data_IF_540826468769
#
_entry.id   IF_540826468769
#
_cell.length_a   1.000
_cell.length_b   1.000
_cell.length_c   1.000
_cell.angle_alpha   90.00
_cell.angle_beta   90.00
_cell.angle_gamma   90.00
#
_symmetry.space_group_name_H-M   'P 1'
#
loop_
_entity.id
_entity.type
_entity.pdbx_description
1 polymer ?
#
# COMPACT_ATOMS: atom_id res chain seq x y z
N UNK A 1 -21.03 50.80 -28.00
CA UNK A 1 -19.91 51.01 -27.12
C UNK A 1 -20.19 50.90 -25.84
N UNK A 2 -21.09 50.66 -25.40
CA UNK A 2 -21.44 50.45 -23.81
C UNK A 2 -21.70 48.89 -23.55
N UNK A 3 -21.28 48.08 -24.22
CA UNK A 3 -21.02 46.59 -23.20
C UNK A 3 -19.77 46.22 -23.06
N UNK A 4 -18.58 47.09 -23.06
CA UNK A 4 -17.36 46.56 -22.52
C UNK A 4 -17.27 46.62 -20.99
N UNK A 5 -17.68 48.21 -20.34
CA UNK A 5 -17.74 48.80 -18.92
C UNK A 5 -18.53 47.60 -18.02
N UNK A 6 -19.32 46.89 -18.83
CA UNK A 6 -20.41 46.17 -17.42
C UNK A 6 -20.11 45.03 -16.98
N UNK A 7 -18.71 44.54 -17.78
CA UNK A 7 -18.10 43.13 -16.97
C UNK A 7 -17.28 43.23 -16.55
N UNK A 8 -15.83 44.81 -16.71
CA UNK A 8 -15.36 44.88 -15.80
C UNK A 8 -15.90 44.87 -13.98
N UNK A 9 -16.69 45.33 -13.95
CA UNK A 9 -17.30 45.76 -12.61
C UNK A 9 -17.93 44.22 -11.73
N UNK A 10 -18.29 42.77 -13.05
CA UNK A 10 -18.67 41.90 -12.05
C UNK A 10 -17.68 41.08 -11.95
N UNK A 11 -16.25 41.05 -12.78
CA UNK A 11 -15.30 40.31 -12.24
C UNK A 11 -14.45 41.05 -10.76
N UNK A 12 -14.74 42.50 -10.79
CA UNK A 12 -14.08 43.04 -9.51
C UNK A 12 -15.15 42.35 -8.30
N UNK A 13 -16.31 42.52 -8.30
CA UNK A 13 -17.06 42.17 -6.99
C UNK A 13 -16.90 40.23 -6.85
N UNK A 14 -16.55 39.89 -8.12
CA UNK A 14 -16.42 38.24 -7.47
C UNK A 14 -15.02 38.07 -7.00
N UNK A 15 -14.05 38.61 -7.20
CA UNK A 15 -12.76 38.68 -6.52
C UNK A 15 -12.79 39.21 -5.07
N UNK A 16 -13.57 39.99 -4.99
CA UNK A 16 -13.84 40.40 -2.98
C UNK A 16 -14.69 39.40 -2.55
N UNK A 17 -15.45 38.43 -2.72
CA UNK A 17 -16.61 37.35 -2.28
C UNK A 17 -15.46 35.84 -1.94
N UNK A 18 -14.55 35.81 -2.56
CA UNK A 18 -13.59 34.61 -2.66
C UNK A 18 -12.71 35.04 -1.57
N UNK A 19 -12.38 36.15 -1.51
CA UNK A 19 -11.31 36.57 0.30
C UNK A 19 -11.46 37.01 1.57
N UNK A 20 -12.56 36.48 1.77
CA UNK A 20 -12.84 36.58 3.32
C UNK A 20 -13.49 34.96 4.14
N UNK A 21 -12.72 33.89 4.24
CA UNK A 21 -12.78 33.38 5.44
C UNK A 21 -11.62 32.87 5.72
N UNK A 22 -10.36 33.48 6.00
CA UNK A 22 -8.81 33.45 6.27
C UNK A 22 -9.24 33.58 7.64
N UNK A 23 -9.28 32.80 8.67
CA UNK A 23 -9.58 33.10 10.05
C UNK A 23 -8.17 32.04 10.89
N UNK A 24 -7.67 33.31 10.99
CA UNK A 24 -6.86 33.55 12.10
C UNK A 24 -7.79 32.57 13.58
N UNK A 25 -7.12 31.14 13.53
CA UNK A 25 -7.00 30.67 15.14
C UNK A 25 -6.13 30.44 15.61
N UNK A 26 -4.99 30.54 16.70
CA UNK A 26 -4.11 30.09 17.53
C UNK A 26 -4.53 28.91 18.12
N UNK A 27 -4.16 27.72 17.65
CA UNK A 27 -3.89 26.48 18.63
C UNK A 27 -4.81 25.17 18.78
N UNK A 28 -5.22 24.49 17.91
CA UNK A 28 -5.94 23.10 18.02
C UNK A 28 -5.03 22.40 17.22
N UNK A 29 -4.60 21.50 18.02
CA UNK A 29 -3.44 20.01 17.48
C UNK A 29 -4.75 19.14 16.30
N UNK A 30 -4.48 19.27 15.43
CA UNK A 30 -5.43 17.83 14.39
C UNK A 30 -5.04 16.64 14.84
N UNK A 31 -5.59 16.04 15.45
CA UNK A 31 -5.19 14.56 15.51
C UNK A 31 -5.79 13.84 14.52
N UNK A 32 -5.50 13.20 13.81
CA UNK A 32 -5.74 12.44 12.60
C UNK A 32 -6.88 11.28 13.06
N UNK A 33 -8.24 11.59 13.57
CA UNK A 33 -8.79 10.14 13.43
C UNK A 33 -8.80 9.32 12.29
N UNK A 34 -8.58 8.39 11.71
CA UNK A 34 -8.59 7.27 11.10
C UNK A 34 -9.97 6.31 11.40
N UNK A 35 -10.92 6.60 10.49
CA UNK A 35 -11.75 5.94 10.19
C UNK A 35 -11.29 4.04 9.67
N UNK A 36 -11.47 3.14 10.61
CA UNK A 36 -11.46 1.75 10.16
C UNK A 36 -12.85 1.43 9.49
N UNK A 37 -13.04 1.56 8.24
CA UNK A 37 -13.95 0.96 7.10
C UNK A 37 -13.66 -1.06 7.69
N UNK A 38 -14.86 -1.60 7.89
CA UNK A 38 -14.24 -2.95 8.10
C UNK A 38 -14.84 -3.91 6.51
N UNK A 39 -12.77 -3.49 5.99
CA UNK A 39 -12.60 -4.07 4.62
C UNK A 39 -11.47 -5.04 5.04
N UNK A 40 -11.50 -6.44 4.64
CA UNK A 40 -10.30 -7.41 5.40
C UNK A 40 -9.35 -6.91 3.74
N UNK A 41 -9.30 -5.63 3.60
CA UNK A 41 -8.26 -5.99 2.08
C UNK A 41 -6.96 -6.10 2.70
N UNK A 42 -6.28 -7.79 2.48
CA UNK A 42 -4.92 -7.62 2.57
C UNK A 42 -4.16 -7.39 1.17
N UNK A 43 -3.59 -6.22 1.48
CA UNK A 43 -3.06 -5.54 0.45
C UNK A 43 -1.58 -6.55 -0.05
N UNK A 44 -2.04 -7.25 -1.21
CA UNK A 44 -0.80 -7.68 -1.44
C UNK A 44 -0.92 -9.05 -1.60
N UNK A 45 -1.98 -9.55 -1.65
CA UNK A 45 -2.49 -11.24 -1.81
C UNK A 45 -3.36 -10.72 -3.31
N UNK A 46 -2.41 -11.08 -4.28
CA UNK A 46 -2.90 -11.48 -5.41
C UNK A 46 -4.38 -12.36 -5.50
N UNK A 47 -3.87 -13.36 -4.75
CA UNK A 47 -4.77 -14.42 -4.80
C UNK A 47 -5.98 -14.60 -4.54
N UNK A 48 -6.46 -13.36 -3.67
CA UNK A 48 -7.80 -12.45 -2.43
C UNK A 48 -8.60 -12.99 -3.41
N UNK A 49 -9.55 -13.75 -3.01
CA UNK A 49 -11.15 -13.95 -3.30
C UNK A 49 -11.02 -14.26 -5.12
N UNK A 50 -10.21 -14.95 -5.54
CA UNK A 50 -9.66 -15.82 -6.58
C UNK A 50 -10.60 -17.11 -6.50
N UNK A 51 -10.53 -17.47 -8.10
CA UNK A 51 -11.20 -18.57 -8.36
C UNK A 51 -10.19 -19.69 -8.15
N UNK A 52 -10.71 -20.67 -7.34
CA UNK A 52 -10.12 -21.92 -7.32
C UNK A 52 -10.66 -23.18 -7.44
N UNK A 53 -9.46 -24.16 -8.07
CA UNK A 53 -9.63 -25.50 -8.17
C UNK A 53 -8.69 -26.57 -8.00
N UNK A 54 -9.26 -27.53 -7.53
CA UNK A 54 -8.65 -28.68 -6.65
C UNK A 54 -9.04 -29.17 -7.27
N UNK A 55 -7.62 -31.05 -7.56
CA UNK A 55 -7.74 -32.39 -7.86
C UNK A 55 -8.62 -32.49 -6.60
N UNK A 56 -8.87 -32.36 -5.27
CA UNK A 56 -9.55 -33.08 -3.98
C UNK A 56 -10.77 -32.37 -4.27
N UNK A 57 -11.70 -32.89 -3.76
CA UNK A 57 -13.21 -32.33 -3.91
C UNK A 57 -13.47 -32.16 -2.13
N UNK A 58 -12.88 -30.86 -1.84
CA UNK A 58 -12.90 -30.23 -0.46
C UNK A 58 -13.95 -28.97 -0.97
N UNK A 59 -14.97 -28.97 -0.02
CA UNK A 59 -16.22 -27.15 0.00
C UNK A 59 -14.83 -26.48 0.70
N UNK A 60 -13.82 -26.31 1.24
CA UNK A 60 -12.79 -25.41 1.84
C UNK A 60 -12.19 -25.03 0.86
N UNK A 61 -12.01 -25.00 -0.28
CA UNK A 61 -10.80 -25.00 -1.58
C UNK A 61 -11.09 -23.49 -2.17
N UNK A 62 -12.23 -22.76 -2.02
CA UNK A 62 -12.22 -21.35 -2.20
C UNK A 62 -11.76 -20.64 -0.90
N UNK A 63 -11.34 -21.11 0.56
CA UNK A 63 -11.07 -20.64 1.41
C UNK A 63 -9.27 -20.61 1.55
N UNK A 64 -8.74 -21.14 0.65
CA UNK A 64 -7.75 -20.79 0.79
C UNK A 64 -7.06 -19.56 0.32
N UNK A 65 -7.81 -18.96 -0.18
CA UNK A 65 -7.43 -16.95 -0.97
C UNK A 65 -8.70 -16.24 -0.37
N UNK A 66 -9.33 -16.36 0.74
CA UNK A 66 -10.19 -15.71 1.10
C UNK A 66 -9.59 -14.70 2.32
N UNK A 67 -8.32 -14.62 2.29
CA UNK A 67 -7.78 -13.51 3.62
C UNK A 67 -8.10 -14.15 4.97
N UNK A 68 -8.23 -15.32 5.14
CA UNK A 68 -8.85 -15.25 6.68
C UNK A 68 -7.94 -16.50 7.02
N UNK A 69 -6.71 -16.50 7.90
CA UNK A 69 -5.65 -17.25 8.31
C UNK A 69 -5.25 -16.59 9.72
N UNK A 70 -5.86 -15.43 10.24
CA UNK A 70 -5.72 -15.11 11.31
C UNK A 70 -6.63 -14.97 12.60
N UNK A 71 -7.72 -15.72 12.23
CA UNK A 71 -8.68 -16.02 13.26
C UNK A 71 -8.22 -16.57 14.74
N UNK A 72 -9.08 -17.14 15.64
CA UNK A 72 -8.72 -18.06 16.66
C UNK A 72 -7.99 -19.41 16.08
N UNK A 73 -7.63 -19.89 16.87
CA UNK A 73 -7.11 -21.42 16.54
C UNK A 73 -8.66 -22.23 15.46
N UNK A 74 -9.67 -21.88 16.80
CA UNK A 74 -11.06 -22.89 16.42
C UNK A 74 -11.40 -22.79 15.20
N UNK A 75 -11.70 -21.25 14.68
CA UNK A 75 -11.75 -20.58 13.56
C UNK A 75 -11.21 -20.96 12.35
N UNK A 76 -9.80 -20.86 12.34
CA UNK A 76 -8.99 -21.43 11.67
C UNK A 76 -8.90 -22.81 10.97
N UNK A 77 -9.06 -23.22 12.08
CA UNK A 77 -9.26 -25.05 12.39
C UNK A 77 -10.58 -25.49 11.85
N UNK A 78 -11.13 -25.02 11.46
CA UNK A 78 -13.08 -25.03 10.71
C UNK A 78 -12.51 -24.93 9.39
N UNK A 79 -11.64 -24.27 8.67
CA UNK A 79 -11.83 -23.77 7.78
C UNK A 79 -10.61 -24.15 6.53
N UNK A 80 -10.17 -25.42 7.22
CA UNK A 80 -8.80 -25.96 5.96
C UNK A 80 -9.27 -26.47 4.76
N UNK A 81 -8.55 -26.55 3.94
CA UNK A 81 -8.31 -27.40 2.32
C UNK A 81 -7.57 -28.68 4.00
N UNK A 82 -8.56 -29.76 3.42
CA UNK A 82 -7.60 -31.43 4.04
C UNK A 82 -7.41 -32.01 2.56
N UNK A 83 -6.18 -32.37 2.51
CA UNK A 83 -5.63 -33.32 1.34
C UNK A 83 -6.16 -34.75 1.50
N UNK A 84 -6.56 -35.09 2.86
CA UNK A 84 -6.83 -36.47 2.89
C UNK A 84 -5.83 -37.45 3.42
N UNK A 85 -5.81 -38.76 3.06
CA UNK A 85 -4.57 -39.78 3.48
C UNK A 85 -3.70 -40.20 2.85
N UNK A 86 -3.93 -39.39 1.35
CA UNK A 86 -3.05 -39.51 0.02
C UNK A 86 -3.16 -38.63 -0.69
N UNK A 87 -2.02 -37.88 -0.23
CA UNK A 87 -1.52 -35.86 -0.48
C UNK A 87 -0.62 -35.90 -1.82
N UNK A 88 0.08 -36.88 -2.19
CA UNK A 88 0.73 -36.93 -3.50
C UNK A 88 0.16 -36.65 -4.82
N UNK A 89 0.64 -35.51 -5.00
CA UNK A 89 0.37 -34.93 -6.42
C UNK A 89 -1.39 -34.20 -6.37
N UNK A 90 -1.40 -33.97 -4.96
CA UNK A 90 -3.29 -32.86 -4.25
C UNK A 90 -2.38 -31.63 -5.15
N UNK A 91 -3.38 -30.56 -6.02
CA UNK A 91 -2.75 -29.55 -6.26
C UNK A 91 -3.75 -28.54 -6.30
N UNK A 92 -3.73 -26.89 -6.50
CA UNK A 92 -4.86 -26.01 -6.15
C UNK A 92 -4.58 -25.09 -6.89
N UNK A 93 -5.09 -24.71 -8.44
CA UNK A 93 -5.16 -24.06 -9.18
C UNK A 93 -5.94 -22.74 -8.89
N UNK A 94 -5.46 -21.77 -9.09
CA UNK A 94 -5.92 -20.53 -8.78
C UNK A 94 -5.81 -19.65 -10.33
N UNK A 95 -6.99 -18.76 -10.50
CA UNK A 95 -7.25 -18.52 -11.62
C UNK A 95 -7.10 -17.02 -11.31
N UNK A 96 -6.72 -15.91 -11.76
CA UNK A 96 -5.79 -14.78 -11.82
C UNK A 96 -6.56 -14.01 -12.46
N UNK A 97 -7.58 -14.35 -13.46
CA UNK A 97 -8.48 -13.79 -13.97
C UNK A 97 -7.90 -12.81 -14.85
N UNK A 98 -6.70 -12.15 -15.24
CA UNK A 98 -5.91 -11.59 -15.87
C UNK A 98 -4.17 -11.24 -15.68
N UNK A 99 -3.78 -11.12 -16.37
CA UNK A 99 -2.24 -11.58 -16.33
C UNK A 99 -1.31 -10.59 -15.34
N UNK A 100 -0.77 -11.50 -14.45
CA UNK A 100 0.04 -10.95 -13.51
C UNK A 100 1.56 -11.04 -13.27
N UNK A 101 2.56 -10.25 -13.06
CA UNK A 101 4.06 -10.31 -12.52
C UNK A 101 4.47 -10.93 -11.26
N UNK A 102 4.60 -11.89 -11.48
CA UNK A 102 4.26 -12.50 -9.78
C UNK A 102 6.03 -13.18 -9.41
N UNK A 103 6.18 -12.46 -8.15
CA UNK A 103 7.68 -12.66 -7.69
C UNK A 103 7.23 -13.38 -6.33
N UNK A 104 6.94 -13.83 -5.60
CA UNK A 104 6.39 -14.70 -4.80
C UNK A 104 5.15 -15.58 -4.34
N UNK A 105 5.24 -16.13 -3.23
CA UNK A 105 4.00 -16.83 -2.54
C UNK A 105 4.59 -16.84 -1.29
N UNK A 106 3.11 -16.91 -0.03
CA UNK A 106 3.38 -17.07 0.94
C UNK A 106 2.08 -18.40 1.08
N UNK A 107 2.61 -19.83 1.67
CA UNK A 107 1.77 -20.69 2.44
C UNK A 107 1.83 -20.98 3.76
N UNK A 108 0.18 -20.76 4.00
CA UNK A 108 0.26 -21.11 5.46
C UNK A 108 -0.30 -22.33 6.00
N UNK A 109 -0.13 -23.55 6.51
CA UNK A 109 -0.61 -24.44 6.68
C UNK A 109 -0.69 -24.98 8.08
N UNK A 110 -0.66 -26.44 7.69
CA UNK A 110 -0.87 -27.15 9.20
C UNK A 110 -2.19 -26.70 10.33
N UNK A 111 -2.61 -27.94 11.02
CA UNK A 111 -3.57 -27.95 12.12
C UNK A 111 -2.70 -27.70 13.44
N UNK A 112 -3.55 -26.70 14.47
CA UNK A 112 -3.10 -26.74 15.85
C UNK A 112 -3.98 -27.36 16.75
N UNK A 113 -3.27 -28.38 17.39
CA UNK A 113 -3.80 -29.59 18.17
C UNK A 113 -2.90 -29.57 19.53
N UNK A 114 -4.30 -29.11 20.66
CA UNK A 114 -3.54 -28.66 21.75
C UNK A 114 -2.22 -28.31 22.33
N UNK A 115 -1.48 -27.31 21.41
CA UNK A 115 -0.48 -26.55 21.07
C UNK A 115 0.74 -27.22 20.23
N UNK A 116 0.08 -28.41 19.07
CA UNK A 116 1.41 -29.28 18.50
C UNK A 116 0.76 -28.72 17.33
N UNK A 117 1.68 -28.38 16.51
CA UNK A 117 1.34 -28.51 14.84
C UNK A 117 1.30 -29.55 14.09
N UNK A 118 0.31 -30.14 13.28
CA UNK A 118 0.40 -31.33 12.52
C UNK A 118 0.39 -30.81 11.01
N UNK A 119 0.06 -31.67 10.55
CA UNK A 119 -0.36 -31.96 8.65
C UNK A 119 0.42 -30.42 8.49
N UNK A 120 1.57 -29.67 8.40
CA UNK A 120 1.82 -28.61 7.68
C UNK A 120 2.26 -28.88 6.34
N UNK A 121 2.26 -28.59 5.32
CA UNK A 121 2.79 -28.60 4.28
C UNK A 121 4.33 -28.61 3.94
N UNK A 122 4.55 -29.97 3.36
CA UNK A 122 6.44 -30.00 3.76
C UNK A 122 6.73 -29.86 2.77
N UNK A 123 6.51 -30.49 1.74
CA UNK A 123 7.34 -30.26 0.30
C UNK A 123 6.05 -30.16 -0.68
N UNK A 124 6.26 -28.72 -1.54
CA UNK A 124 5.91 -28.50 -2.73
C UNK A 124 6.14 -27.79 -3.69
N UNK A 125 6.10 -27.52 -4.78
CA UNK A 125 6.43 -25.99 -5.50
C UNK A 125 5.23 -26.09 -6.26
N UNK A 126 5.55 -24.34 -6.76
CA UNK A 126 4.51 -23.41 -7.62
C UNK A 126 4.46 -23.93 -8.67
N UNK A 127 3.53 -24.22 -9.65
CA UNK A 127 3.56 -23.70 -11.15
C UNK A 127 2.90 -22.79 -12.14
N UNK A 128 3.51 -22.35 -12.83
CA UNK A 128 2.43 -20.94 -14.12
C UNK A 128 1.97 -22.01 -15.29
N UNK A 129 0.84 -21.57 -15.64
CA UNK A 129 0.63 -21.47 -16.78
C UNK A 129 1.26 -20.66 -17.97
N UNK A 130 1.79 -21.61 -18.62
CA UNK A 130 2.58 -20.32 -19.99
C UNK A 130 1.86 -20.30 -21.16
N UNK A 131 0.54 -20.19 -20.98
CA UNK A 131 -0.62 -20.45 -22.16
C UNK A 131 -1.03 -21.71 -22.73
N UNK A 132 0.17 -23.04 -22.44
CA UNK A 132 0.10 -24.25 -23.36
C UNK A 132 0.56 -25.30 -22.47
N UNK A 133 0.99 -25.26 -21.17
CA UNK A 133 1.25 -25.68 -20.19
C UNK A 133 1.98 -25.60 -18.87
N UNK A 134 1.97 -26.41 -17.88
CA UNK A 134 2.02 -26.35 -16.65
C UNK A 134 3.63 -26.09 -16.74
N UNK A 135 4.23 -25.20 -15.80
CA UNK A 135 6.17 -24.89 -15.83
C UNK A 135 6.32 -24.66 -14.19
N UNK A 136 7.13 -25.74 -13.44
CA UNK A 136 7.70 -25.00 -12.96
C UNK A 136 8.21 -23.77 -12.47
N UNK A 137 7.79 -22.97 -11.44
CA UNK A 137 8.41 -22.00 -11.18
C UNK A 137 9.73 -21.55 -10.77
N UNK A 138 10.69 -21.21 -11.23
CA UNK A 138 11.80 -21.56 -10.45
C UNK A 138 12.29 -20.46 -9.17
N UNK A 139 12.77 -20.82 -8.10
CA UNK A 139 12.66 -20.66 -6.96
C UNK A 139 11.53 -20.89 -5.99
N UNK A 140 10.67 -21.65 -5.94
CA UNK A 140 9.54 -22.17 -5.57
C UNK A 140 9.19 -23.33 -4.68
N UNK A 141 10.48 -23.90 -4.93
CA UNK A 141 10.42 -25.10 -4.25
C UNK A 141 10.85 -25.45 -2.86
N UNK A 142 9.90 -25.91 -2.21
CA UNK A 142 9.83 -26.25 -0.67
C UNK A 142 10.09 -27.29 -0.41
N UNK A 143 10.76 -28.16 0.54
CA UNK A 143 11.48 -29.37 1.45
C UNK A 143 11.67 -28.84 2.69
N UNK A 144 10.81 -30.54 2.97
CA UNK A 144 10.71 -30.56 4.06
C UNK A 144 10.75 -29.54 5.09
N UNK A 145 9.68 -28.69 4.73
CA UNK A 145 8.60 -27.76 5.97
C UNK A 145 8.39 -27.94 7.07
N UNK A 146 8.37 -28.02 8.12
CA UNK A 146 8.20 -27.55 9.56
C UNK A 146 7.23 -26.29 10.17
N UNK A 147 7.05 -25.63 9.40
CA UNK A 147 6.89 -24.02 9.29
C UNK A 147 5.18 -23.44 9.02
N UNK A 148 4.40 -23.45 10.08
CA UNK A 148 2.87 -22.84 9.58
C UNK A 148 3.10 -22.23 8.29
N UNK A 149 3.79 -20.73 8.30
CA UNK A 149 4.02 -19.89 7.65
C UNK A 149 5.42 -20.12 6.99
N UNK A 150 4.92 -20.33 5.72
CA UNK A 150 6.57 -20.50 4.87
C UNK A 150 6.04 -19.27 3.64
N UNK A 151 6.85 -18.67 3.35
CA UNK A 151 6.84 -17.50 2.30
C UNK A 151 8.59 -18.15 1.19
N UNK A 152 7.73 -18.09 -0.20
CA UNK A 152 9.03 -18.47 -1.10
C UNK A 152 8.66 -17.25 -2.05
N UNK A 153 10.25 -17.34 -2.02
CA UNK A 153 10.07 -15.94 -3.50
C UNK A 153 11.13 -16.68 -5.21
N UNK A 154 10.29 -16.22 -6.35
CA UNK A 154 10.71 -16.46 -7.46
C UNK A 154 12.27 -15.93 -7.86
N UNK A 155 12.90 -16.88 -8.32
CA UNK A 155 14.32 -16.21 -8.96
C UNK A 155 14.32 -15.33 -9.55
N UNK A 156 13.13 -15.54 -10.75
CA UNK A 156 12.58 -14.06 -11.60
C UNK A 156 11.44 -14.34 -11.27
N UNK A 157 10.60 -12.83 -11.98
CA UNK A 157 9.38 -12.44 -12.36
C UNK A 157 8.58 -13.51 -12.93
N UNK A 158 7.56 -14.18 -13.02
CA UNK A 158 6.44 -14.70 -13.13
C UNK A 158 5.45 -13.90 -13.99
N UNK A 159 5.72 -13.65 -15.76
CA UNK A 159 4.16 -13.44 -16.21
C UNK A 159 3.13 -14.68 -16.62
N UNK A 160 1.88 -14.64 -15.65
CA UNK A 160 0.62 -15.53 -15.66
C UNK A 160 -0.56 -15.18 -15.43
N UNK A 161 -1.88 -15.58 -16.11
CA UNK A 161 -2.86 -15.51 -15.35
C UNK A 161 -3.40 -16.77 -14.30
N UNK A 162 -2.57 -17.72 -14.31
CA UNK A 162 -3.02 -18.99 -13.52
C UNK A 162 -1.77 -19.39 -12.80
N UNK A 163 -2.08 -19.79 -11.42
CA UNK A 163 -1.01 -20.84 -10.74
C UNK A 163 -1.39 -21.85 -9.93
N UNK A 164 -0.22 -22.96 -10.00
CA UNK A 164 -0.73 -23.73 -9.52
C UNK A 164 -0.08 -23.97 -8.50
N UNK A 165 -0.54 -24.46 -7.18
CA UNK A 165 0.55 -24.99 -5.98
C UNK A 165 0.14 -26.38 -6.20
N UNK A 166 1.28 -27.20 -6.19
CA UNK A 166 1.39 -28.54 -6.45
C UNK A 166 2.30 -29.40 -5.30
N UNK A 167 1.85 -30.29 -4.56
CA UNK A 167 2.17 -30.93 -3.49
C UNK A 167 3.01 -32.14 -3.70
N UNK A 168 3.99 -32.06 -3.35
CA UNK A 168 5.21 -33.17 -4.13
C UNK A 168 5.39 -34.25 -2.52
N UNK A 169 5.31 -34.17 -1.31
CA UNK A 169 5.35 -34.85 -0.48
C UNK A 169 4.35 -35.62 -0.55
N UNK A 170 4.15 -37.17 0.62
CA UNK A 170 3.41 -38.51 0.63
C UNK A 170 2.66 -37.73 1.91
N UNK A 171 2.73 -37.06 3.17
CA UNK A 171 1.94 -37.32 3.82
C UNK A 171 0.74 -36.08 3.76
N UNK A 172 -0.16 -36.16 4.69
CA UNK A 172 -1.24 -35.36 4.63
C UNK A 172 -0.81 -34.21 4.96
N UNK A 173 -0.92 -33.17 4.45
CA UNK A 173 -1.08 -31.76 4.55
C UNK A 173 -2.45 -30.93 4.35
N UNK A 174 -2.34 -29.88 5.27
CA UNK A 174 -3.72 -28.91 5.23
C UNK A 174 -3.39 -27.61 5.58
N UNK A 175 -4.28 -26.97 4.54
CA UNK A 175 -3.66 -25.07 3.97
C UNK A 175 -4.95 -24.45 4.37
N UNK A 176 -4.32 -23.29 4.92
CA UNK A 176 -5.06 -22.54 5.65
C UNK A 176 -5.21 -20.90 4.15
N UNK A 177 -4.43 -20.91 4.25
CA UNK A 177 -4.05 -19.43 3.14
C UNK A 177 -3.10 -20.01 2.15
N UNK A 178 -3.24 -19.24 1.11
CA UNK A 178 -1.88 -19.09 -0.24
C UNK A 178 -2.33 -17.64 -0.35
N UNK A 179 -1.01 -17.21 -0.36
CA UNK A 179 -0.90 -15.70 -0.82
C UNK A 179 0.02 -15.59 -2.19
N UNK A 180 -0.34 -14.79 -2.88
CA UNK A 180 0.66 -14.36 -4.09
C UNK A 180 1.09 -12.92 -4.44
N UNK A 181 2.32 -12.65 -4.83
CA UNK A 181 2.87 -11.33 -4.51
C UNK A 181 3.60 -11.28 -5.98
N UNK A 182 3.02 -9.98 -6.15
CA UNK A 182 3.32 -9.15 -7.55
C UNK A 182 4.80 -7.75 -6.83
N UNK A 183 5.19 -7.89 -8.40
CA UNK A 183 6.14 -6.73 -8.08
C UNK A 183 5.69 -5.40 -7.67
N UNK A 184 5.99 -4.65 -6.32
CA UNK A 184 4.97 -3.91 -6.20
C UNK A 184 5.86 -2.64 -6.90
N UNK A 185 4.62 -2.06 -7.26
CA UNK A 185 5.22 -0.28 -8.34
C UNK A 185 5.32 0.59 -7.51
N UNK A 186 5.68 0.33 -5.90
CA UNK A 186 6.20 1.95 -5.29
C UNK A 186 8.16 1.62 -5.27
N UNK A 187 8.57 1.25 -5.52
CA UNK A 187 9.66 0.44 -5.38
C UNK A 187 10.33 0.11 -3.53
N UNK A 188 9.38 -0.22 -2.77
CA UNK A 188 9.42 -0.76 -1.62
C UNK A 188 10.32 -2.11 -2.19
N UNK A 189 11.57 -2.58 -2.01
CA UNK A 189 12.38 -3.97 -2.49
C UNK A 189 12.06 -4.71 -1.18
N UNK A 190 11.54 -3.97 -0.02
CA UNK A 190 11.46 -4.90 1.36
C UNK A 190 10.13 -5.97 0.85
N UNK A 191 9.40 -5.76 0.00
CA UNK A 191 8.05 -6.35 -0.07
C UNK A 191 8.23 -7.79 -0.40
N UNK A 192 7.65 -8.54 0.17
CA UNK A 192 7.67 -10.04 0.23
C UNK A 192 8.64 -10.46 1.01
N UNK A 193 9.88 -9.75 0.88
CA UNK A 193 11.78 -10.59 1.38
C UNK A 193 11.60 -11.37 2.34
N UNK A 194 12.67 -12.14 2.23
CA UNK A 194 13.19 -12.74 3.44
C UNK A 194 13.33 -12.38 4.58
N UNK A 195 12.55 -12.70 5.91
CA UNK A 195 12.91 -12.32 7.03
C UNK A 195 13.23 -12.93 8.30
N UNK A 196 14.33 -12.98 8.82
CA UNK A 196 14.86 -13.72 10.13
C UNK A 196 15.15 -12.64 10.76
N UNK A 197 14.17 -13.16 12.34
CA UNK A 197 14.29 -12.23 13.62
C UNK A 197 15.03 -12.88 14.52
N UNK A 198 15.95 -12.10 15.84
CA UNK A 198 16.19 -12.55 16.93
C UNK A 198 15.44 -13.61 17.89
N UNK A 199 13.97 -13.75 18.03
CA UNK A 199 12.89 -14.00 18.19
C UNK A 199 11.53 -13.11 18.01
N UNK A 200 10.80 -14.28 18.41
CA UNK A 200 9.52 -13.41 17.75
C UNK A 200 8.49 -14.44 19.02
N UNK A 201 7.02 -14.10 19.46
CA UNK A 201 6.24 -14.26 20.25
C UNK A 201 5.52 -15.36 19.83
N UNK A 202 5.76 -16.51 20.24
CA UNK A 202 5.36 -17.83 19.39
C UNK A 202 3.96 -18.51 20.49
N UNK A 203 3.56 -17.72 21.47
CA UNK A 203 2.33 -17.96 21.69
C UNK A 203 2.18 -18.25 23.21
N UNK A 204 2.25 -17.80 24.69
CA UNK A 204 2.35 -18.56 25.23
C UNK A 204 0.67 -19.10 26.06
N UNK A 205 0.69 -20.21 26.63
CA UNK A 205 -0.20 -21.44 27.08
C UNK A 205 -1.18 -21.79 26.36
N UNK A 206 -1.66 -20.97 25.42
CA UNK A 206 -2.92 -21.20 24.55
C UNK A 206 -2.85 -21.89 23.38
N UNK A 207 -1.76 -21.69 22.93
CA UNK A 207 -1.17 -22.59 21.38
C UNK A 207 -0.34 -21.30 20.69
N UNK A 208 -0.10 -21.39 19.61
CA UNK A 208 0.93 -20.70 18.67
C UNK A 208 0.07 -19.33 18.01
N UNK A 209 0.45 -17.98 18.25
CA UNK A 209 -0.36 -17.08 17.94
C UNK A 209 0.36 -16.64 16.24
N UNK A 210 0.13 -17.36 15.66
CA UNK A 210 0.76 -17.16 14.29
C UNK A 210 0.56 -15.56 13.65
N UNK A 211 -0.35 -14.62 14.38
CA UNK A 211 -0.25 -13.76 13.96
C UNK A 211 0.73 -12.79 14.18
N UNK A 212 1.94 -13.48 14.51
CA UNK A 212 3.02 -12.49 15.07
C UNK A 212 4.75 -13.01 14.71
N UNK A 213 4.34 -13.67 13.69
CA UNK A 213 5.44 -13.54 12.51
C UNK A 213 6.34 -12.80 11.89
N UNK A 214 7.76 -12.91 11.90
CA UNK A 214 8.62 -11.75 11.15
C UNK A 214 8.15 -11.59 9.80
N UNK A 215 7.68 -12.75 9.14
CA UNK A 215 7.35 -12.13 7.33
C UNK A 215 6.20 -11.08 7.75
N UNK A 216 5.43 -11.01 8.14
CA UNK A 216 4.31 -10.17 8.44
C UNK A 216 5.40 -8.47 8.22
N UNK A 217 6.13 -8.38 8.79
CA UNK A 217 6.65 -6.69 8.64
C UNK A 217 7.26 -6.40 7.12
N UNK A 218 6.69 -7.07 5.85
CA UNK A 218 7.15 -7.22 4.93
C UNK A 218 6.67 -7.62 3.93
N UNK A 219 4.76 -7.57 4.49
CA UNK A 219 3.54 -8.71 3.83
C UNK A 219 2.81 -7.28 2.45
N UNK A 220 3.31 -6.00 3.41
CA UNK A 220 2.92 -4.88 2.40
C UNK A 220 1.27 -4.17 2.79
N UNK A 221 1.14 -5.67 4.22
CA UNK A 221 -0.25 -4.64 5.01
C UNK A 221 0.55 -3.78 6.04
N UNK A 222 0.00 -2.41 6.25
CA UNK A 222 0.11 -1.11 6.81
C UNK A 222 -1.26 -1.03 7.99
N UNK A 223 -2.09 -1.73 8.02
CA UNK A 223 -3.35 -1.91 8.72
C UNK A 223 -4.00 -2.81 9.41
N UNK A 224 -3.46 -3.61 9.17
CA UNK A 224 -4.22 -4.97 9.99
C UNK A 224 -3.56 -5.30 11.34
N UNK A 225 -4.24 -4.79 11.95
CA UNK A 225 -3.71 -4.66 13.82
C UNK A 225 -3.62 -5.94 14.40
N UNK A 226 -3.95 -6.96 13.64
CA UNK A 226 -3.84 -8.16 14.18
C UNK A 226 -2.47 -9.16 13.42
N UNK A 227 -1.99 -8.98 12.49
CA UNK A 227 -0.93 -9.41 12.20
C UNK A 227 0.53 -8.35 12.32
N UNK A 228 1.25 -8.79 12.96
CA UNK A 228 2.65 -7.72 13.39
C UNK A 228 3.72 -8.66 13.91
N UNK A 229 4.99 -8.23 13.71
CA UNK A 229 6.26 -9.15 14.34
C UNK A 229 5.83 -8.52 15.79
N UNK A 230 6.19 -9.05 16.87
CA UNK A 230 6.71 -8.63 18.24
C UNK A 230 7.68 -9.92 18.71
N UNK A 231 8.59 -9.01 19.25
CA UNK A 231 9.73 -10.14 19.86
C UNK A 231 9.31 -10.69 20.87
N UNK A 232 9.91 -11.54 21.52
CA UNK A 232 9.78 -12.66 22.74
C UNK A 232 10.23 -11.81 24.05
N UNK A 233 9.05 -11.44 24.91
CA UNK A 233 9.46 -10.67 25.91
C UNK A 233 9.88 -10.96 27.28
N UNK A 234 10.15 -12.16 27.72
CA UNK A 234 10.64 -12.87 28.65
C UNK A 234 12.20 -12.77 28.92
N UNK A 235 12.87 -11.65 28.08
CA UNK A 235 14.40 -11.52 28.04
C UNK A 235 14.57 -9.69 28.21
N UNK A 236 14.09 -9.14 29.00
CA UNK A 236 14.05 -7.37 29.40
C UNK A 236 15.70 -7.20 29.09
N UNK A 237 16.87 -7.62 28.53
CA UNK A 237 18.01 -7.20 28.59
C UNK A 237 18.40 -8.18 27.55
N UNK A 238 17.75 -8.70 26.52
CA UNK A 238 18.39 -9.11 24.73
C UNK A 238 18.17 -7.67 24.22
N UNK A 239 18.70 -7.52 23.20
CA UNK A 239 18.64 -6.42 22.15
C UNK A 239 17.64 -7.55 21.14
N UNK A 240 16.70 -6.96 20.25
CA UNK A 240 16.01 -7.62 19.62
C UNK A 240 16.31 -6.89 18.06
N UNK A 241 15.97 -8.08 17.12
CA UNK A 241 16.47 -7.28 15.81
C UNK A 241 15.61 -8.22 14.78
N UNK A 242 15.25 -7.50 13.49
CA UNK A 242 14.60 -8.34 12.09
C UNK A 242 15.16 -8.08 11.11
N UNK A 243 16.03 -8.77 10.52
CA UNK A 243 16.60 -8.85 9.21
C UNK A 243 15.60 -8.82 8.16
N UNK A 244 15.80 -8.68 6.71
CA UNK A 244 15.54 -8.44 5.60
C UNK A 244 16.72 -8.85 4.44
N UNK A 245 16.37 -9.64 3.56
CA UNK A 245 17.15 -10.09 2.84
C UNK A 245 16.53 -9.64 1.60
N UNK A 246 17.32 -8.89 0.82
CA UNK A 246 16.70 -8.88 -0.60
C UNK A 246 16.83 -9.74 -1.99
N UNK A 247 17.97 -10.46 -1.46
CA UNK A 247 18.52 -11.68 -2.75
C UNK A 247 19.44 -11.33 -3.67
N UNK A 248 19.84 -10.06 -3.69
CA UNK A 248 20.90 -9.19 -4.05
C UNK A 248 21.17 -7.20 -4.11
N UNK A 249 21.96 -7.23 -4.36
CA UNK A 249 22.71 -5.70 -3.86
C UNK A 249 21.48 -4.37 -4.86
N UNK A 250 20.95 -3.97 -3.83
CA UNK A 250 20.02 -2.33 -4.26
C UNK A 250 20.75 -1.10 -3.74
N UNK A 251 20.56 -0.32 -4.55
CA UNK A 251 20.82 1.33 -3.96
C UNK A 251 19.56 1.64 -3.20
N UNK A 252 19.33 2.04 -2.07
CA UNK A 252 18.42 2.57 -1.29
C UNK A 252 18.23 4.04 -0.85
N UNK A 253 17.22 4.88 -0.92
CA UNK A 253 17.53 6.09 -0.56
C UNK A 253 16.56 6.26 0.84
N UNK A 254 15.51 5.12 1.05
CA UNK A 254 14.50 5.51 1.94
C UNK A 254 14.16 4.57 3.12
N UNK A 255 13.74 4.57 3.98
CA UNK A 255 12.93 4.05 4.72
C UNK A 255 11.41 3.44 5.12
N UNK A 256 10.94 3.38 5.14
CA UNK A 256 9.12 3.56 6.59
C UNK A 256 9.05 2.31 7.33
N UNK A 257 8.76 2.45 8.40
CA UNK A 257 7.94 2.06 10.20
C UNK A 257 6.73 2.23 10.16
N UNK A 258 6.41 1.11 10.12
CA UNK A 258 4.91 1.49 10.84
C UNK A 258 5.11 0.52 11.88
N UNK A 259 5.32 0.52 13.41
CA UNK A 259 5.22 -0.27 14.94
C UNK A 259 3.83 0.54 15.50
N UNK A 260 3.79 -0.07 16.60
CA UNK A 260 2.65 0.20 18.02
C UNK A 260 1.05 -0.22 16.55
N UNK A 261 -0.12 0.11 18.16
CA UNK A 261 -1.36 0.06 17.61
C UNK A 261 -2.25 1.21 17.08
N UNK A 262 -3.14 1.01 16.56
CA UNK A 262 -3.41 2.80 16.03
C UNK A 262 -3.73 3.78 17.12
N UNK A 263 -4.05 3.25 18.09
CA UNK A 263 -4.34 3.92 19.82
C UNK A 263 -2.97 4.51 19.72
N UNK A 264 -1.70 4.25 19.36
CA UNK A 264 -0.75 4.68 20.05
C UNK A 264 0.47 3.73 20.45
N UNK A 265 -0.19 2.81 21.19
CA UNK A 265 0.31 2.01 22.29
C UNK A 265 1.22 0.63 21.46
N UNK A 266 2.23 0.42 22.31
CA UNK A 266 3.30 -0.84 21.70
C UNK A 266 4.05 -0.23 20.36
N UNK A 267 4.08 1.12 20.47
CA UNK A 267 5.07 2.35 19.88
C UNK A 267 6.64 1.65 19.94
N UNK A 268 7.39 1.44 19.30
CA UNK A 268 8.99 1.12 19.01
C UNK A 268 9.15 2.25 19.45
N UNK A 269 9.98 2.19 20.77
CA UNK A 269 10.12 3.84 20.77
C UNK A 269 11.91 3.99 20.58
N UNK A 270 12.51 3.40 21.10
CA UNK A 270 14.30 3.24 20.51
C UNK A 270 14.82 1.83 19.76
N UNK A 271 15.48 2.35 19.23
CA UNK A 271 15.82 1.43 17.39
C UNK A 271 16.59 1.90 16.50
N UNK A 272 17.29 1.40 15.39
CA UNK A 272 17.89 1.95 14.07
C UNK A 272 17.85 1.06 13.46
N UNK A 273 17.87 1.55 11.78
CA UNK A 273 18.25 0.70 11.06
C UNK A 273 19.49 0.46 10.53
N UNK A 274 19.77 -1.00 10.06
CA UNK A 274 21.55 -1.05 9.85
C UNK A 274 21.64 -1.72 8.50
N UNK A 275 22.19 -1.79 7.91
CA UNK A 275 22.55 -2.26 6.38
C UNK A 275 23.98 -3.09 6.35
N UNK A 276 23.67 -4.24 5.24
CA UNK A 276 25.06 -4.92 5.31
C UNK A 276 26.10 -4.26 4.27
N UNK A 277 27.09 -3.96 4.66
CA UNK A 277 28.02 -3.58 3.98
C UNK A 277 29.69 -5.12 4.15
N UNK A 278 29.49 -5.48 3.15
CA UNK A 278 30.08 -6.88 2.65
C UNK A 278 30.46 -7.58 4.09
N UNK A 279 29.05 -7.76 4.74
CA UNK A 279 29.47 -8.86 6.22
C UNK A 279 29.46 -8.36 7.24
N UNK A 280 29.50 -6.80 6.89
CA UNK A 280 29.04 -6.24 8.40
C UNK A 280 28.03 -5.27 8.62
N UNK A 281 27.69 -5.17 9.64
CA UNK A 281 26.19 -4.33 9.85
C UNK A 281 26.92 -2.84 10.09
N UNK A 282 26.81 -1.92 9.39
CA UNK A 282 26.54 -0.61 9.59
C UNK A 282 25.06 0.16 9.92
N UNK A 283 25.37 1.27 10.40
CA UNK A 283 24.35 2.01 11.24
C UNK A 283 23.71 2.75 9.58
N UNK A 284 22.59 2.91 9.66
CA UNK A 284 21.82 4.00 8.48
C UNK A 284 22.16 5.37 9.56
N UNK A 285 22.48 6.08 9.32
CA UNK A 285 22.88 7.32 10.14
C UNK A 285 21.44 8.10 10.53
N UNK A 286 20.92 8.14 8.94
CA UNK A 286 19.37 8.77 9.26
C UNK A 286 18.10 8.29 9.93
N UNK A 287 18.44 6.91 9.84
CA UNK A 287 17.23 6.27 10.60
C UNK A 287 17.30 5.93 12.11
N UNK A 288 17.68 6.43 13.17
CA UNK A 288 17.90 6.22 14.91
C UNK A 288 16.35 7.06 15.53
N UNK A 289 15.73 6.04 16.03
CA UNK A 289 14.72 6.42 16.80
C UNK A 289 15.28 6.43 18.46
N UNK A 290 14.69 7.76 19.58
CA UNK A 290 14.86 7.97 20.60
C UNK A 290 13.70 8.16 20.86
N UNK A 291 13.03 7.41 21.76
CA UNK A 291 11.78 8.16 22.64
C UNK A 291 10.45 8.37 21.83
N UNK A 292 10.73 7.58 20.31
CA UNK A 292 9.55 7.66 19.31
C UNK A 292 8.18 7.06 20.13
N UNK A 293 7.45 7.83 19.94
CA UNK A 293 5.47 7.79 20.05
C UNK A 293 4.85 7.82 18.64
N UNK A 294 5.54 7.79 17.56
CA UNK A 294 4.60 7.42 16.17
C UNK A 294 4.47 6.36 15.69
N UNK A 295 3.19 6.31 15.68
CA UNK A 295 3.29 4.68 15.01
C UNK A 295 3.92 4.21 13.57
N UNK A 296 3.79 5.74 12.82
CA UNK A 296 4.42 5.82 11.15
C UNK A 296 6.01 6.54 11.24
N UNK A 297 6.94 5.84 10.53
CA UNK A 297 7.94 6.75 10.46
C UNK A 297 8.56 6.86 8.82
N UNK A 298 8.61 7.74 8.26
CA UNK A 298 9.18 7.89 6.86
C UNK A 298 10.79 8.90 6.95
N UNK A 299 11.71 8.07 7.12
CA UNK A 299 13.04 8.31 6.87
C UNK A 299 14.08 8.28 5.51
N UNK A 300 14.04 9.62 4.92
CA UNK A 300 14.83 9.59 3.97
C UNK A 300 16.56 9.87 4.18
N UNK A 301 17.08 8.71 3.37
CA UNK A 301 18.64 8.43 3.91
C UNK A 301 19.64 9.68 2.84
N UNK A 302 20.15 10.58 3.87
CA UNK A 302 21.27 11.97 3.18
C UNK A 302 21.90 10.93 1.97
N UNK A 303 22.43 9.72 2.12
CA UNK A 303 23.34 9.42 1.36
C UNK A 303 22.42 8.33 0.24
N UNK A 304 22.91 7.84 -0.87
CA UNK A 304 22.35 6.54 -1.34
C UNK A 304 23.24 5.34 -0.60
N UNK A 305 22.34 4.36 -0.14
CA UNK A 305 23.19 3.18 1.08
C UNK A 305 22.90 2.22 -0.72
N UNK A 306 24.17 1.40 -0.93
CA UNK A 306 24.08 0.40 -1.50
C UNK A 306 24.18 -0.92 -0.78
N UNK A 307 23.15 -1.75 -0.82
CA UNK A 307 23.18 -3.08 0.30
C UNK A 307 22.26 -4.46 0.02
N UNK A 308 22.53 -5.18 0.09
CA UNK A 308 21.54 -6.64 -0.45
C UNK A 308 20.87 -7.19 0.90
N UNK A 309 20.70 -6.74 2.12
CA UNK A 309 20.46 -6.84 3.70
C UNK A 309 19.99 -5.34 4.28
N UNK A 310 19.27 -5.47 4.86
CA UNK A 310 19.11 -4.16 6.14
C UNK A 310 18.57 -5.31 7.33
N UNK A 311 18.66 -4.52 8.46
CA UNK A 311 18.37 -5.18 9.79
C UNK A 311 17.49 -4.02 10.53
N UNK A 312 15.99 -3.87 10.97
CA UNK A 312 15.75 -3.08 12.24
C UNK A 312 16.64 -3.64 13.86
N UNK A 313 16.93 -3.09 14.19
CA UNK A 313 17.93 -2.91 15.68
C UNK A 313 16.70 -2.59 16.80
N UNK A 314 16.04 -2.94 17.56
CA UNK A 314 15.62 -2.73 18.59
C UNK A 314 15.93 -2.51 19.80
N UNK A 315 16.53 -1.16 20.21
CA UNK A 315 17.50 -1.15 21.46
C UNK A 315 16.83 -0.84 22.91
N UNK A 316 15.37 -1.05 22.31
CA UNK A 316 14.30 -1.03 24.05
C UNK A 316 14.22 -1.83 24.75
N UNK A 317 14.61 -2.05 26.04
CA UNK A 317 14.51 -3.23 26.58
C UNK A 317 13.21 -3.33 27.49
N UNK A 318 13.14 -4.65 28.10
CA UNK A 318 11.85 -4.83 28.78
C UNK A 318 10.82 -4.08 28.07
N UNK A 319 10.21 -3.73 27.36
CA UNK A 319 8.91 -2.98 27.03
C UNK A 319 8.24 -4.18 25.53
N UNK A 320 6.86 -4.17 25.56
CA UNK A 320 6.07 -4.65 24.83
C UNK A 320 5.86 -3.84 23.86
N UNK A 321 6.76 -3.68 22.31
CA UNK A 321 6.59 -3.38 20.84
C UNK A 321 5.95 -4.17 20.21
N UNK A 322 5.00 -3.53 19.02
CA UNK A 322 4.99 -4.27 17.78
C UNK A 322 5.77 -3.80 16.63
N UNK A 323 5.96 -4.38 15.73
CA UNK A 323 6.50 -3.58 13.96
C UNK A 323 5.55 -4.61 12.95
N UNK A 324 4.85 -3.45 12.59
CA UNK A 324 3.59 -3.92 11.34
C UNK A 324 4.01 -4.33 10.74
N UNK A 325 5.37 -3.33 9.57
CA UNK A 325 5.60 -3.44 8.32
C UNK A 325 6.97 -1.99 8.35
N UNK A 326 7.96 -2.52 7.68
CA UNK A 326 9.11 -1.88 7.40
C UNK A 326 9.23 -2.07 6.10
N UNK A 327 9.27 -0.66 5.25
CA UNK A 327 9.29 -0.55 3.80
C UNK A 327 11.02 -0.22 3.22
N UNK A 328 10.98 -0.48 2.46
CA UNK A 328 12.40 -0.06 2.53
C UNK A 328 12.93 0.10 0.43
N UNK A 329 13.01 1.61 0.20
CA UNK A 329 12.76 1.48 -0.86
C UNK A 329 13.90 2.09 -1.82
N UNK A 330 14.02 1.37 -3.13
CA UNK A 330 15.34 1.53 -4.18
C UNK A 330 14.84 3.16 -4.93
N UNK A 331 16.04 3.55 -5.15
CA UNK A 331 16.44 4.80 -5.94
C UNK A 331 15.30 3.98 -7.03
N UNK A 332 14.79 5.23 -7.92
CA UNK A 332 13.65 5.05 -9.12
C UNK A 332 14.89 5.01 -10.05
N UNK A 333 15.06 4.31 -11.29
CA UNK A 333 15.98 4.74 -12.30
C UNK A 333 15.22 5.57 -13.01
N UNK A 334 15.62 6.81 -12.93
CA UNK A 334 15.45 7.71 -14.13
C UNK A 334 15.51 7.21 -15.81
N UNK A 335 14.53 6.60 -16.07
CA UNK A 335 13.80 6.12 -17.15
C UNK A 335 13.84 7.36 -18.38
N UNK A 336 13.59 8.43 -17.86
CA UNK A 336 13.44 9.40 -18.47
C UNK A 336 14.70 10.38 -18.48
N UNK A 337 15.90 9.51 -19.63
CA UNK A 337 16.84 10.80 -20.10
C UNK A 337 16.37 11.63 -20.97
N UNK A 338 15.40 13.04 -20.25
CA UNK A 338 15.33 14.02 -21.44
C UNK A 338 16.98 14.44 -21.59
N UNK A 339 17.20 14.57 -23.48
CA UNK A 339 18.47 15.03 -23.42
C UNK A 339 18.94 16.41 -22.76
N UNK A 340 20.11 16.12 -22.27
CA UNK A 340 20.78 16.95 -21.77
C UNK A 340 20.92 18.14 -22.19
N UNK A 341 20.05 19.49 -22.10
CA UNK A 341 20.45 20.46 -22.20
C UNK A 341 22.13 20.89 -22.50
N UNK A 342 22.22 21.52 -23.56
CA UNK A 342 23.81 21.73 -23.92
C UNK A 342 23.85 22.88 -23.05
N UNK A 343 25.21 22.51 -22.34
CA UNK A 343 25.92 23.22 -21.27
C UNK A 343 26.05 25.03 -21.68
N UNK A 344 25.91 26.12 -21.67
CA UNK A 344 26.00 27.17 -21.96
C UNK A 344 27.90 27.32 -21.55
N UNK A 345 28.43 27.81 -22.73
CA UNK A 345 29.51 27.87 -22.64
C UNK A 345 29.72 29.16 -21.55
N UNK A 346 30.86 28.84 -20.91
CA UNK A 346 31.78 29.61 -19.69
C UNK A 346 32.50 30.42 -20.36
N UNK A 347 32.53 31.56 -19.86
CA UNK A 347 32.94 32.29 -20.28
C UNK A 347 34.00 32.96 -18.80
N UNK A 348 34.77 33.15 -18.93
CA UNK A 348 36.08 33.70 -18.27
C UNK A 348 36.16 34.60 -18.55
N UNK A 349 36.23 35.42 -17.44
CA UNK A 349 37.13 36.50 -17.17
C UNK A 349 36.64 37.23 -15.72
N UNK A 350 37.75 37.64 -15.28
CA UNK A 350 38.02 38.10 -13.87
C UNK A 350 37.31 40.09 -13.95
N UNK A 351 36.86 40.29 -12.85
CA UNK A 351 37.54 41.39 -12.18
C UNK A 351 36.23 42.01 -11.12
N UNK A 352 36.87 42.26 -9.75
CA UNK A 352 36.03 42.73 -8.86
C UNK A 352 35.58 44.03 -8.84
N UNK A 353 34.29 44.12 -8.56
CA UNK A 353 34.03 45.86 -7.96
C UNK A 353 32.47 45.11 -7.22
N UNK A 354 32.47 45.48 -5.76
CA UNK A 354 31.10 45.81 -5.23
C UNK A 354 29.97 46.66 -5.83
N UNK A 355 28.80 45.58 -5.55
CA UNK A 355 27.62 45.93 -6.48
C UNK A 355 26.44 45.88 -5.37
N UNK A 356 25.50 46.67 -4.76
CA UNK A 356 24.55 46.79 -3.75
C UNK A 356 23.67 45.32 -3.94
N UNK A 357 22.74 44.92 -2.30
CA UNK A 357 22.19 43.95 -2.04
C UNK A 357 21.21 44.23 -3.43
N UNK A 358 21.29 42.66 -4.07
CA UNK A 358 20.13 42.69 -5.25
C UNK A 358 18.81 42.60 -4.58
N UNK A 359 17.73 43.06 -4.02
CA UNK A 359 16.24 42.88 -3.62
C UNK A 359 15.97 41.44 -4.59
N UNK A 360 15.37 40.13 -3.79
CA UNK A 360 14.77 38.97 -4.23
C UNK A 360 13.82 39.17 -4.43
N UNK A 361 13.83 39.13 -6.22
CA UNK A 361 12.32 39.57 -7.11
C UNK A 361 11.55 38.02 -6.66
N UNK A 362 10.43 38.19 -5.66
CA UNK A 362 9.30 37.13 -5.49
C UNK A 362 9.11 36.53 -6.30
N UNK A 363 9.70 35.57 -6.39
CA UNK A 363 9.14 34.59 -7.75
C UNK A 363 7.10 34.41 -7.65
N UNK A 364 6.66 34.28 -8.64
CA UNK A 364 4.84 34.74 -8.14
C UNK A 364 4.41 33.85 -7.82
N UNK A 365 3.36 33.49 -6.86
CA UNK A 365 2.91 32.01 -6.45
C UNK A 365 1.74 31.80 -7.09
N UNK A 366 2.47 30.46 -6.96
CA UNK A 366 1.56 29.34 -8.07
C UNK A 366 0.45 28.71 -7.05
N UNK A 367 -0.83 28.87 -7.48
CA UNK A 367 -2.05 28.20 -7.62
C UNK A 367 -2.39 27.20 -7.68
N UNK A 368 -2.91 25.84 -6.65
CA UNK A 368 -3.18 24.58 -7.56
C UNK A 368 -4.29 24.19 -6.42
N UNK A 369 -5.16 23.39 -7.08
CA UNK A 369 -6.33 23.03 -6.61
C UNK A 369 -6.38 21.33 -6.44
N UNK A 370 -7.07 21.23 -5.61
CA UNK A 370 -7.20 19.95 -5.44
C UNK A 370 -8.42 19.14 -5.99
N UNK A 371 -8.08 18.05 -7.02
CA UNK A 371 -8.77 17.00 -7.95
C UNK A 371 -9.18 15.69 -6.52
N UNK A 372 -10.21 15.90 -5.87
CA UNK A 372 -10.54 14.97 -5.10
C UNK A 372 -11.53 14.24 -5.67
N UNK A 373 -12.09 12.72 -5.17
CA UNK A 373 -12.83 11.42 -5.19
C UNK A 373 -13.56 11.38 -6.51
N UNK A 374 -13.13 10.15 -7.35
CA UNK A 374 -13.69 9.90 -8.50
C UNK A 374 -14.99 9.80 -8.58
N UNK A 375 -16.05 10.37 -9.74
CA UNK A 375 -17.38 10.77 -9.75
C UNK A 375 -17.73 10.46 -11.41
N UNK A 376 -18.81 9.40 -11.52
CA UNK A 376 -18.77 8.72 -12.84
C UNK A 376 -20.05 8.62 -13.71
N UNK A 377 -20.52 8.41 -14.56
CA UNK A 377 -21.66 8.02 -15.09
C UNK A 377 -21.44 7.04 -15.85
N UNK A 378 -22.58 6.54 -15.46
CA UNK A 378 -23.13 5.05 -16.16
C UNK A 378 -22.90 4.78 -17.49
N UNK A 379 -22.85 5.68 -18.29
CA UNK A 379 -22.58 5.61 -19.96
C UNK A 379 -21.29 5.30 -20.22
N UNK A 380 -20.12 5.62 -18.91
CA UNK A 380 -18.71 5.35 -19.50
C UNK A 380 -18.39 4.88 -18.64
N UNK A 381 -18.53 4.51 -16.98
CA UNK A 381 -17.86 3.63 -16.27
C UNK A 381 -18.88 2.82 -15.62
N UNK A 382 -19.90 2.27 -16.19
CA UNK A 382 -21.14 1.54 -15.28
C UNK A 382 -21.18 1.81 -14.40
N UNK A 383 -20.87 2.82 -13.70
CA UNK A 383 -20.68 3.02 -11.92
C UNK A 383 -21.11 4.73 -12.12
N UNK A 384 -21.74 5.09 -10.36
CA UNK A 384 -21.86 6.47 -10.20
C UNK A 384 -20.81 7.33 -9.41
N UNK A 385 -20.09 6.02 -9.27
CA UNK A 385 -18.70 6.67 -8.12
C UNK A 385 -18.68 7.51 -7.37
N UNK A 386 -18.38 8.54 -6.79
CA UNK A 386 -18.65 9.48 -5.38
C UNK A 386 -19.81 10.41 -5.78
N UNK A 387 -20.79 10.33 -6.74
CA UNK A 387 -21.92 10.87 -6.47
C UNK A 387 -23.29 10.50 -6.12
N UNK A 388 -22.81 8.94 -6.03
CA UNK A 388 -23.56 8.21 -4.80
C UNK A 388 -23.11 7.94 -3.65
N UNK A 389 -23.67 8.11 -2.21
CA UNK A 389 -22.86 7.78 -0.88
C UNK A 389 -23.77 7.86 0.08
N UNK A 390 -23.49 6.94 0.88
CA UNK A 390 -24.11 6.61 1.94
C UNK A 390 -23.31 6.22 3.48
N UNK A 391 -23.40 7.36 4.22
CA UNK A 391 -22.67 7.30 5.17
C UNK A 391 -23.31 7.18 6.62
N UNK A 392 -23.06 7.17 7.70
CA UNK A 392 -23.06 7.11 9.31
C UNK A 392 -22.62 7.67 9.39
N UNK A 393 -22.63 9.37 10.18
CA UNK A 393 -21.36 9.74 10.78
C UNK A 393 -22.21 10.20 12.92
N UNK A 394 -22.67 8.75 13.20
CA UNK A 394 -23.48 8.93 15.04
C UNK A 394 -22.68 9.39 15.98
N UNK A 395 -21.05 9.62 15.23
CA UNK A 395 -20.52 10.30 16.54
C UNK A 395 -19.80 11.69 16.64
N UNK A 396 -20.75 11.89 15.40
CA UNK A 396 -20.55 13.53 15.46
C UNK A 396 -20.84 14.29 16.13
N UNK A 397 -21.12 15.53 16.15
CA UNK A 397 -21.63 16.71 17.00
C UNK A 397 -22.56 17.18 16.20
N UNK A 398 -22.79 16.55 14.68
CA UNK A 398 -23.90 17.29 13.98
C UNK A 398 -25.05 16.90 13.88
N UNK A 399 -25.79 17.92 13.44
CA UNK A 399 -27.61 17.55 13.56
C UNK A 399 -27.49 16.28 12.92
N UNK A 400 -27.21 16.38 11.92
CA UNK A 400 -27.44 15.11 10.98
C UNK A 400 -26.22 14.34 10.66
N UNK A 401 -26.93 12.97 11.21
CA UNK A 401 -25.28 11.99 11.08
C UNK A 401 -25.76 11.01 10.00
N UNK A 402 -26.65 11.27 9.59
CA UNK A 402 -27.28 10.07 8.19
C UNK A 402 -27.15 10.58 7.11
N UNK A 403 -26.66 10.26 5.67
CA UNK A 403 -26.63 10.87 4.69
C UNK A 403 -26.89 9.34 4.00
N UNK A 404 -27.40 9.81 2.57
CA UNK A 404 -27.88 8.70 1.82
C UNK A 404 -28.24 8.83 -0.20
N UNK A 405 -27.57 9.33 -0.38
CA UNK A 405 -27.50 10.03 -2.06
C UNK A 405 -27.11 8.92 -3.01
N UNK A 406 -28.21 8.74 -4.24
CA UNK A 406 -28.50 7.51 -4.84
C UNK A 406 -28.27 8.59 -6.45
N UNK A 407 -26.97 8.76 -6.97
CA UNK A 407 -27.00 9.44 -8.47
C UNK A 407 -27.70 9.01 -9.46
N UNK A 408 -28.44 7.80 -9.03
CA UNK A 408 -29.10 7.12 -10.40
C UNK A 408 -30.65 7.83 -10.03
N UNK A 409 -31.20 8.19 -8.65
CA UNK A 409 -32.35 8.62 -8.76
C UNK A 409 -32.41 9.98 -9.24
N UNK A 410 -33.90 10.69 -9.53
CA UNK A 410 -34.45 11.73 -9.97
C UNK A 410 -34.92 12.32 -9.02
N UNK A 411 -34.32 13.68 -8.29
CA UNK A 411 -35.05 14.62 -7.52
C UNK A 411 -36.64 14.73 -8.19
N UNK A 412 -37.45 15.43 -7.10
CA UNK A 412 -38.74 16.43 -7.98
C UNK A 412 -38.22 17.47 -8.35
N UNK A 413 -37.04 18.13 -8.52
CA UNK A 413 -36.62 19.14 -8.85
C UNK A 413 -35.95 18.73 -10.25
N UNK A 414 -35.89 17.85 -11.08
CA UNK A 414 -35.83 17.04 -12.05
C UNK A 414 -34.18 16.69 -12.17
N UNK A 415 -33.54 16.92 -11.01
CA UNK A 415 -31.69 16.92 -11.10
C UNK A 415 -31.84 15.73 -10.37
N UNK A 416 -30.52 14.79 -10.45
CA UNK A 416 -29.75 13.29 -9.74
C UNK A 416 -29.73 13.38 -8.24
N UNK A 417 -30.24 12.59 -7.47
CA UNK A 417 -29.91 12.73 -6.32
C UNK A 417 -28.76 12.39 -5.67
N UNK A 418 -27.55 13.59 -5.71
CA UNK A 418 -26.13 13.36 -5.91
C UNK A 418 -25.77 13.70 -4.46
N UNK A 419 -24.27 13.38 -4.10
CA UNK A 419 -23.46 13.82 -2.98
C UNK A 419 -22.62 14.72 -3.12
N UNK A 420 -23.52 15.77 -2.89
CA UNK A 420 -22.44 17.59 -3.25
C UNK A 420 -23.54 18.31 -2.20
N UNK A 421 -22.64 19.34 -1.79
CA UNK A 421 -22.78 20.24 -1.02
C UNK A 421 -23.17 21.20 -2.27
N UNK A 422 -22.66 21.31 -3.41
CA UNK A 422 -22.93 22.39 -4.22
C UNK A 422 -23.11 21.69 -5.19
N UNK A 423 -24.29 21.96 -5.96
CA UNK A 423 -24.67 21.52 -7.32
C UNK A 423 -24.28 21.48 -8.27
N UNK A 424 -23.44 20.86 -9.70
CA UNK A 424 -22.65 21.14 -10.60
C UNK A 424 -23.40 21.98 -11.41
N UNK A 425 -22.68 23.04 -12.06
CA UNK A 425 -23.72 24.00 -13.13
C UNK A 425 -23.90 23.10 -14.21
N UNK A 426 -23.22 22.43 -14.43
CA UNK A 426 -23.36 20.82 -15.78
C UNK A 426 -24.09 20.42 -15.40
N UNK A 427 -24.56 19.65 -14.21
CA UNK A 427 -25.24 18.34 -14.24
C UNK A 427 -24.13 17.38 -13.27
N UNK A 428 -25.06 16.21 -13.24
CA UNK A 428 -24.02 15.18 -12.83
C UNK A 428 -23.06 14.43 -14.34
N UNK A 429 -21.41 14.15 -14.03
CA UNK A 429 -21.36 13.97 -15.14
C UNK A 429 -19.64 13.36 -14.90
N UNK A 430 -19.33 12.28 -16.07
CA UNK A 430 -17.83 11.73 -15.73
C UNK A 430 -16.53 12.69 -15.32
N UNK A 431 -15.92 12.55 -14.88
CA UNK A 431 -14.62 12.96 -14.42
C UNK A 431 -13.41 12.60 -15.36
N UNK A 432 -14.03 11.22 -15.76
CA UNK A 432 -13.35 10.96 -17.12
C UNK A 432 -13.62 11.06 -18.67
N UNK A 433 -14.34 11.95 -18.36
CA UNK A 433 -15.32 12.21 -19.86
C UNK A 433 -14.17 13.17 -19.96
N UNK A 434 -13.70 12.98 -21.34
CA UNK A 434 -12.56 13.90 -21.95
C UNK A 434 -12.70 15.11 -22.08
N UNK A 435 -14.14 15.77 -22.59
CA UNK A 435 -14.76 16.87 -22.82
C UNK A 435 -14.66 17.99 -21.76
N UNK A 436 -15.15 17.05 -20.76
CA UNK A 436 -15.43 17.59 -19.19
C UNK A 436 -14.22 17.85 -18.91
N UNK A 437 -13.07 17.03 -18.77
CA UNK A 437 -11.59 17.29 -18.40
C UNK A 437 -11.22 18.48 -19.41
N UNK A 438 -11.39 18.65 -20.40
CA UNK A 438 -10.97 19.91 -21.38
C UNK A 438 -11.75 21.16 -20.66
N UNK A 439 -12.81 20.88 -20.55
CA UNK A 439 -13.37 22.38 -19.80
C UNK A 439 -13.24 22.82 -18.39
N UNK A 440 -12.42 21.52 -17.74
CA UNK A 440 -11.99 21.78 -15.68
C UNK A 440 -10.92 22.90 -16.56
N UNK A 441 -9.66 22.35 -16.99
CA UNK A 441 -8.46 22.17 -17.32
C UNK A 441 -8.69 23.77 -17.85
N UNK A 442 -9.83 24.44 -19.02
CA UNK A 442 -9.44 25.71 -19.73
C UNK A 442 -10.31 26.65 -18.61
N UNK A 443 -11.46 26.16 -17.53
CA UNK A 443 -11.31 26.67 -16.42
C UNK A 443 -10.88 27.67 -15.43
N UNK A 444 -10.13 26.57 -15.29
CA UNK A 444 -8.92 26.23 -14.26
C UNK A 444 -7.89 27.50 -14.93
N UNK A 445 -7.25 27.37 -16.27
CA UNK A 445 -6.50 28.58 -16.83
C UNK A 445 -7.35 29.66 -17.11
N UNK A 446 -8.64 29.97 -16.55
CA UNK A 446 -9.20 31.33 -16.82
C UNK A 446 -9.60 31.76 -15.48
N UNK A 447 -9.10 30.66 -14.47
CA UNK A 447 -9.30 31.19 -13.31
C UNK A 447 -8.25 31.10 -12.62
N UNK A 448 -6.94 31.64 -13.28
CA UNK A 448 -5.33 31.56 -12.45
C UNK A 448 -5.17 30.31 -11.55
N UNK A 449 -5.23 29.13 -12.03
CA UNK A 449 -5.11 28.43 -11.23
C UNK A 449 -4.02 27.67 -12.20
N UNK A 450 -2.84 27.34 -11.26
CA UNK A 450 -1.73 27.27 -12.15
C UNK A 450 -1.81 25.40 -12.30
N UNK A 451 -2.27 24.66 -12.05
CA UNK A 451 -2.16 22.99 -12.15
C UNK A 451 -3.37 22.60 -10.76
N UNK A 452 -3.71 21.20 -11.48
CA UNK A 452 -3.62 20.34 -9.97
C UNK A 452 -3.56 19.52 -9.62
N UNK A 453 -4.09 19.20 -8.12
CA UNK A 453 -3.43 17.97 -7.57
C UNK A 453 -4.45 16.98 -8.00
N UNK A 454 -4.21 15.89 -8.13
CA UNK A 454 -5.30 14.45 -8.66
C UNK A 454 -4.79 14.19 -7.23
N UNK A 455 -5.95 13.18 -6.55
CA UNK A 455 -5.92 12.91 -4.90
C UNK A 455 -5.36 11.50 -4.82
N UNK A 456 -4.74 11.12 -3.91
CA UNK A 456 -3.55 9.91 -3.57
C UNK A 456 -4.31 9.13 -3.90
N UNK A 457 -3.17 8.19 -4.82
CA UNK A 457 -3.58 6.91 -5.50
C UNK A 457 -2.81 6.13 -6.03
N UNK A 458 -2.82 4.84 -5.60
CA UNK A 458 -1.80 3.67 -6.30
C UNK A 458 -2.03 3.87 -8.15
N UNK A 459 -1.47 2.94 -8.36
CA UNK A 459 -1.46 2.95 -9.90
C UNK A 459 -2.48 2.58 -10.55
N UNK A 460 -3.24 1.93 -10.07
CA UNK A 460 -4.47 1.03 -10.05
C UNK A 460 -5.89 1.70 -9.86
N UNK A 461 -5.61 2.64 -8.49
CA UNK A 461 -6.38 3.61 -8.02
C UNK A 461 -7.07 4.49 -9.09
N UNK A 462 -8.97 4.69 -8.97
CA UNK A 462 -9.43 5.71 -9.58
C UNK A 462 -9.05 6.55 -9.93
N UNK A 463 -8.23 7.37 -8.81
CA UNK A 463 -7.66 8.52 -9.19
C UNK A 463 -6.50 8.34 -10.09
N UNK A 464 -5.51 7.80 -10.42
CA UNK A 464 -4.52 7.16 -11.33
C UNK A 464 -5.18 7.19 -12.60
N UNK A 465 -6.20 6.38 -12.74
CA UNK A 465 -6.91 6.91 -14.03
C UNK A 465 -7.27 7.86 -14.67
N UNK A 466 -8.00 9.38 -13.49
CA UNK A 466 -7.97 10.30 -13.82
C UNK A 466 -7.32 11.13 -13.71
N UNK A 467 -6.17 11.05 -13.58
CA UNK A 467 -4.97 11.31 -13.35
C UNK A 467 -4.25 11.52 -14.88
N UNK A 468 -3.78 10.18 -15.22
CA UNK A 468 -3.88 9.62 -16.74
C UNK A 468 -4.78 10.59 -17.89
N UNK A 469 -5.89 10.61 -17.42
CA UNK A 469 -6.97 10.49 -18.43
C UNK A 469 -6.98 13.00 -18.64
N UNK A 470 -6.33 13.19 -17.23
CA UNK A 470 -6.35 14.90 -17.19
C UNK A 470 -4.83 14.76 -18.05
N UNK A 471 -3.83 14.30 -17.93
CA UNK A 471 -2.27 14.36 -18.67
C UNK A 471 -2.67 14.41 -20.19
N UNK A 472 -3.22 13.52 -20.29
CA UNK A 472 -3.54 12.99 -21.93
C UNK A 472 -4.33 14.22 -22.51
N UNK A 473 -5.21 15.25 -21.93
CA UNK A 473 -6.23 16.23 -21.99
C UNK A 473 -5.21 17.42 -21.91
N UNK A 474 -4.34 17.70 -21.19
CA UNK A 474 -3.50 18.99 -20.46
C UNK A 474 -2.37 19.14 -21.79
N UNK A 475 -1.90 18.00 -22.36
CA UNK A 475 -0.74 18.10 -23.74
C UNK A 475 -1.85 18.90 -24.81
N UNK A 476 -2.63 19.00 -24.85
CA UNK A 476 -3.57 19.63 -26.20
C UNK A 476 -3.55 20.95 -25.70
#
# INVERSE_FOLDING_TARGET
>A
MFQIQARKKIAIAMTAALFLNVFLMPGLGFKKEVHAEEGNENYGNIALGKEVTSNINSPDVPKVVDGFFNGAVGEQNSRLYVSGKQAQGSFIEISLQEEYSLIGSGVFSGFDAAGKVDDVAKNYIFQYWDGVQWQDIPGSQVVDNQQQANTTYFEKPVQTNKVKFLYTGMEPFRIKEIVLYNENSDNNIAYGKKVIASSYHDGGSSGLDTRKYPCFIVDGDRVAEDVFWQPHINNDDEEHWIEVDFGKEFKIDRAHLYTGNEDGSKVLGSGKLQYNAQGEWIDVPDFLLIENKENFLEVHFKELISTDKVRLVCTEKGRDFIVRELQVFQVAEDNNQDPEEPESPKVDDTEGEDKPAQEQEKKPKKVYADYHGPRYTRDIQGSTGLWSYTGNASKSKTTDTFVNYNGDLIGKDGRNQIAATAYPIVGMQSQNDPDYIEYQILLAKTAHIDGFFVEWGFQEHSSNQQLQAMQKIAEK
#
